data_IF_429061522944
#
_entry.id   IF_429061522944
#
_cell.length_a   1.000
_cell.length_b   1.000
_cell.length_c   1.000
_cell.angle_alpha   90.00
_cell.angle_beta   90.00
_cell.angle_gamma   90.00
#
_symmetry.space_group_name_H-M   'P 1'
#
loop_
_entity.id
_entity.type
_entity.pdbx_description
1 polymer ?
#
# COMPACT_ATOMS: atom_id res chain seq x y z
N UNK A 1 12.49 -0.96 -12.21
CA UNK A 1 11.50 -0.70 -11.26
C UNK A 1 11.17 -2.12 -10.89
N UNK A 2 12.23 -2.62 -10.31
CA UNK A 2 11.66 -4.24 -9.20
C UNK A 2 11.08 -3.64 -8.22
N UNK A 3 9.61 -4.53 -8.12
CA UNK A 3 9.23 -5.09 -6.62
C UNK A 3 9.70 -5.71 -5.47
N UNK A 4 10.32 -5.13 -4.21
CA UNK A 4 11.16 -5.92 -3.47
C UNK A 4 9.31 -6.16 -2.04
N UNK A 5 9.29 -7.43 -1.43
CA UNK A 5 8.39 -7.14 -0.66
C UNK A 5 8.98 -6.77 0.77
N UNK A 6 8.59 -6.33 1.49
CA UNK A 6 8.71 -5.30 2.97
C UNK A 6 7.94 -6.63 3.75
N UNK A 7 8.75 -6.93 4.38
CA UNK A 7 9.18 -7.84 5.94
C UNK A 7 9.16 -7.09 6.91
N UNK A 8 10.04 -6.12 7.21
CA UNK A 8 9.74 -5.33 7.87
C UNK A 8 9.78 -4.20 7.88
N UNK A 9 8.42 -3.42 8.76
CA UNK A 9 7.97 -2.31 8.42
C UNK A 9 8.57 -1.04 9.08
N UNK A 10 9.60 -1.35 9.91
CA UNK A 10 10.62 -0.38 10.92
C UNK A 10 11.66 -0.01 10.06
N UNK A 11 11.64 -0.84 8.92
CA UNK A 11 13.06 -0.03 7.64
C UNK A 11 12.30 0.75 6.72
N UNK A 12 10.55 0.99 6.48
CA UNK A 12 10.47 2.09 5.74
C UNK A 12 10.77 3.67 6.24
N UNK A 13 11.24 4.35 5.15
CA UNK A 13 11.25 5.89 5.68
C UNK A 13 10.50 6.93 5.26
N UNK A 14 9.81 7.79 6.02
CA UNK A 14 8.85 8.64 5.51
C UNK A 14 9.57 9.26 4.16
N UNK A 15 8.18 8.88 3.41
CA UNK A 15 8.05 9.76 2.12
C UNK A 15 8.58 8.67 0.64
N UNK A 16 8.90 7.61 1.43
CA UNK A 16 9.32 6.33 0.63
C UNK A 16 8.28 5.76 -0.26
N UNK A 17 8.74 5.61 -1.34
CA UNK A 17 7.57 5.77 -2.34
C UNK A 17 7.40 3.56 -2.53
N UNK A 18 5.74 3.21 -1.94
CA UNK A 18 5.82 1.91 -1.41
C UNK A 18 4.05 1.81 -2.22
N UNK A 19 4.53 0.76 -3.27
CA UNK A 19 3.27 -0.03 -3.58
C UNK A 19 2.46 -1.39 -2.38
N UNK A 20 0.89 -1.01 -2.07
CA UNK A 20 0.38 -2.01 -1.42
C UNK A 20 -0.84 -2.81 -2.60
N UNK A 21 -0.70 -4.00 -2.14
CA UNK A 21 -1.46 -4.56 -2.96
C UNK A 21 -2.03 -6.04 -2.01
N UNK A 22 -2.84 -5.93 -2.50
CA UNK A 22 -4.04 -7.73 -1.74
C UNK A 22 -3.73 -8.86 -2.97
N UNK A 23 -2.82 -8.88 -3.76
CA UNK A 23 -2.33 -9.81 -4.72
C UNK A 23 -3.76 -10.43 -6.00
N UNK A 24 -4.56 -9.34 -5.89
CA UNK A 24 -5.51 -9.55 -7.06
C UNK A 24 -5.38 -9.18 -8.39
N UNK A 25 -5.60 -9.27 -9.41
CA UNK A 25 -5.44 -8.88 -10.81
C UNK A 25 -6.06 -7.74 -11.26
N UNK A 26 -5.48 -6.74 -12.02
CA UNK A 26 -6.58 -6.01 -12.30
C UNK A 26 -7.33 -5.69 -13.01
N UNK A 27 -9.09 -5.50 -13.03
CA UNK A 27 -10.25 -5.94 -13.41
C UNK A 27 -10.09 -5.04 -15.22
N UNK A 28 -10.84 -5.52 -15.98
CA UNK A 28 -10.82 -4.61 -17.10
C UNK A 28 -11.53 -3.36 -17.10
N UNK A 29 -10.96 -2.36 -18.03
CA UNK A 29 -11.36 -0.93 -17.92
C UNK A 29 -12.50 -0.81 -18.05
N UNK A 30 -13.24 -1.39 -18.43
CA UNK A 30 -14.84 -0.99 -18.51
C UNK A 30 -15.66 -1.24 -17.44
N UNK A 31 -15.09 -2.32 -16.47
CA UNK A 31 -15.79 -2.64 -14.89
C UNK A 31 -14.79 -1.37 -13.95
N UNK A 32 -15.54 -0.05 -14.20
CA UNK A 32 -15.59 0.97 -13.29
C UNK A 32 -15.81 1.02 -12.01
N UNK A 33 -16.73 0.66 -11.75
CA UNK A 33 -16.86 0.00 -9.91
C UNK A 33 -15.64 -0.92 -9.23
N UNK A 34 -15.51 -2.12 -10.05
CA UNK A 34 -14.83 -3.10 -9.80
C UNK A 34 -13.48 -2.69 -9.69
N UNK A 35 -12.62 -1.51 -10.68
CA UNK A 35 -11.96 -0.79 -10.94
C UNK A 35 -11.41 -0.11 -9.90
N UNK A 36 -11.98 0.84 -9.54
CA UNK A 36 -12.41 1.65 -8.31
C UNK A 36 -11.77 0.59 -6.86
N UNK A 37 -12.92 -0.10 -6.40
CA UNK A 37 -12.19 -1.10 -5.97
C UNK A 37 -11.02 -2.08 -5.57
N UNK A 38 -10.51 -2.46 -6.70
CA UNK A 38 -9.50 -2.45 -6.97
C UNK A 38 -8.26 -2.14 -6.51
N UNK A 39 -8.78 -0.54 -7.03
CA UNK A 39 -7.11 0.39 -6.92
C UNK A 39 -7.28 1.15 -5.69
N UNK A 40 -8.21 0.89 -5.03
CA UNK A 40 -8.19 1.52 -3.09
C UNK A 40 -7.47 -0.02 -2.56
N UNK A 41 -7.30 -0.95 -3.03
CA UNK A 41 -6.70 -1.97 -2.52
C UNK A 41 -5.27 -2.21 -3.12
N UNK A 42 -4.82 -1.96 -4.32
CA UNK A 42 -3.94 -1.89 -5.41
C UNK A 42 -3.44 -0.16 -5.70
N UNK A 43 -2.77 0.21 -4.76
CA UNK A 43 -1.97 1.30 -5.19
C UNK A 43 -0.54 2.00 -4.40
N UNK A 44 -0.41 2.90 -5.31
CA UNK A 44 1.25 3.23 -4.74
C UNK A 44 1.29 4.52 -4.04
N UNK A 45 2.12 4.80 -3.15
CA UNK A 45 1.23 5.90 -1.99
C UNK A 45 3.04 6.22 -1.41
N UNK A 46 2.69 6.62 -0.60
CA UNK A 46 3.82 7.98 0.02
C UNK A 46 4.01 7.10 1.58
N UNK A 47 4.93 6.55 1.97
CA UNK A 47 4.93 6.53 3.59
C UNK A 47 5.04 7.77 4.29
N UNK A 48 4.07 7.75 5.47
CA UNK A 48 4.45 9.01 6.32
C UNK A 48 4.42 8.94 7.82
N UNK A 49 4.24 7.40 8.09
CA UNK A 49 4.47 6.90 9.72
C UNK A 49 4.02 5.23 9.82
N UNK A 50 4.78 4.77 10.53
CA UNK A 50 4.18 3.54 10.98
C UNK A 50 3.88 3.52 12.40
N UNK A 51 3.19 2.58 13.08
CA UNK A 51 2.64 2.32 14.24
C UNK A 51 2.32 0.95 14.50
N UNK A 52 3.46 0.46 15.07
CA UNK A 52 3.74 -0.82 15.40
C UNK A 52 2.83 -1.34 16.48
N UNK A 53 2.33 -0.69 17.27
CA UNK A 53 1.59 -1.17 18.49
C UNK A 53 0.29 -1.02 17.77
N UNK A 54 -0.53 -0.96 16.79
CA UNK A 54 -1.52 -1.06 15.76
C UNK A 54 -1.39 -1.75 14.44
N UNK A 55 -0.22 -1.81 14.00
CA UNK A 55 0.00 -2.54 12.76
C UNK A 55 -0.29 -1.27 11.42
N UNK A 56 -0.59 -0.55 12.01
CA UNK A 56 -0.95 0.85 11.37
C UNK A 56 0.05 1.15 9.95
N UNK A 57 0.13 1.74 9.00
CA UNK A 57 0.86 2.64 7.89
C UNK A 57 0.09 3.26 7.75
N UNK A 58 0.49 4.03 7.92
CA UNK A 58 0.10 5.49 7.51
C UNK A 58 0.70 6.14 6.15
N UNK A 59 0.11 6.16 4.95
CA UNK A 59 0.75 6.67 4.13
C UNK A 59 -0.38 7.82 3.68
N UNK A 60 0.49 9.04 2.77
CA UNK A 60 -0.21 9.76 1.83
C UNK A 60 -0.71 9.64 0.78
N UNK A 61 -1.67 10.03 0.13
CA UNK A 61 -2.16 9.64 -1.24
C UNK A 61 -3.08 11.14 -1.59
N UNK A 62 -2.77 11.89 -2.17
CA UNK A 62 -3.36 13.14 -3.54
C UNK A 62 -3.48 13.99 -2.11
N UNK A 63 -3.02 14.37 -1.32
CA UNK A 63 -2.74 15.52 0.26
C UNK A 63 -3.44 14.70 1.19
N UNK A 64 -4.00 14.03 1.46
CA UNK A 64 -4.49 13.31 2.60
C UNK A 64 -3.61 11.89 3.48
N UNK A 65 -3.28 12.07 4.78
CA UNK A 65 -2.76 10.93 5.20
C UNK A 65 -3.44 9.54 5.60
N UNK A 66 -3.58 8.80 4.76
CA UNK A 66 -4.88 8.17 5.08
C UNK A 66 -3.57 6.31 6.47
N UNK A 67 -4.38 6.00 7.20
CA UNK A 67 -4.14 4.72 7.97
C UNK A 67 -4.48 3.68 6.77
N UNK A 68 -3.54 2.65 6.97
CA UNK A 68 -3.74 1.43 6.04
C UNK A 68 -3.12 0.18 7.34
N UNK A 69 -4.41 -0.72 7.27
CA UNK A 69 -4.05 -1.46 8.38
C UNK A 69 -3.50 -2.75 7.40
N UNK A 70 -1.85 -3.00 8.12
CA UNK A 70 -0.90 -3.86 6.88
C UNK A 70 -0.45 -4.83 8.00
N UNK A 71 -1.29 -5.04 9.25
CA UNK A 71 -0.67 -6.01 10.02
C UNK A 71 -1.89 -6.84 10.21
N UNK A 72 -3.01 -6.66 10.59
CA UNK A 72 -4.81 -7.24 10.45
C UNK A 72 -5.46 -7.53 9.51
N UNK A 73 -5.40 -6.86 8.09
CA UNK A 73 -5.66 -7.52 6.97
C UNK A 73 -4.96 -8.47 6.42
N UNK A 74 -5.23 -9.72 6.23
CA UNK A 74 -5.20 -11.23 5.97
C UNK A 74 -4.71 -11.55 4.28
N UNK A 75 -4.65 -10.22 3.37
CA UNK A 75 -4.41 -10.36 2.28
C UNK A 75 -3.20 -9.09 1.85
N UNK A 76 -2.93 -7.62 2.61
CA UNK A 76 -2.54 -7.01 1.99
C UNK A 76 -0.92 -7.13 2.03
N UNK A 77 -0.06 -6.69 1.34
CA UNK A 77 1.18 -6.93 0.93
C UNK A 77 1.91 -5.83 0.90
N UNK A 78 3.12 -5.34 1.12
CA UNK A 78 3.53 -3.46 1.19
C UNK A 78 4.87 -4.23 0.20
N UNK A 79 5.17 -3.34 -0.87
CA UNK A 79 6.40 -3.55 -1.95
C UNK A 79 7.19 -1.77 -1.90
N UNK A 80 7.93 -2.47 -1.87
CA UNK A 80 9.06 -0.93 -1.89
C UNK A 80 9.42 -1.19 -3.62
N UNK A 81 9.46 -0.08 -4.08
CA UNK A 81 9.62 0.29 -5.60
C UNK A 81 11.37 0.58 -5.50
N UNK A 82 11.74 -0.02 -6.67
CA UNK A 82 13.55 0.22 -6.13
C UNK A 82 14.03 0.18 -7.86
N UNK A 83 14.59 1.48 -8.00
CA UNK A 83 14.74 1.11 -9.58
C UNK A 83 15.59 0.12 -10.21
#
# INVERSE_FOLDING_TARGET
MREVLVTDFSSLMKNEVVKISDGSIEPPKHHTKKHARWHNKNRTVLVHRFEPAYGLLGVKSRENCVLVDCLNVRQLTVHRLVD
#
